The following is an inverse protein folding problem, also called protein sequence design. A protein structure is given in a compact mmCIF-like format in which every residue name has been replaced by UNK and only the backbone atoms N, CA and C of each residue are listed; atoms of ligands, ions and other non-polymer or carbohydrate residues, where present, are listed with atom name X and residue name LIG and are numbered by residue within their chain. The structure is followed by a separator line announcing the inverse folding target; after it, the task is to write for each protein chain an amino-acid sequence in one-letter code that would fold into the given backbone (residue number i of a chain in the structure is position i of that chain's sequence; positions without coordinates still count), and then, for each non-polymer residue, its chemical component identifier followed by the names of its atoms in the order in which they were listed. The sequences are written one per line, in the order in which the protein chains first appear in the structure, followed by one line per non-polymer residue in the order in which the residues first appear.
data_IF_015548821243
#
_entry.id   IF_015548821243
#
_cell.length_a   1.000
_cell.length_b   1.000
_cell.length_c   1.000
_cell.angle_alpha   90.00
_cell.angle_beta   90.00
_cell.angle_gamma   90.00
#
_symmetry.space_group_name_H-M   'P 1'
#
loop_
_entity.id
_entity.type
_entity.pdbx_description
1 polymer ?
#
# COMPACT_ATOMS: atom_id res chain seq x y z
N UNK A 1 9.39 -60.55 45.04
CA UNK A 1 9.78 -60.25 43.78
C UNK A 1 8.92 -60.08 42.79
N UNK A 2 7.78 -60.62 42.77
CA UNK A 2 6.94 -61.19 41.61
C UNK A 2 5.50 -60.01 41.12
N UNK A 3 5.23 -59.16 42.46
CA UNK A 3 3.88 -58.34 42.31
C UNK A 3 4.31 -57.06 41.50
N UNK A 4 5.92 -56.36 41.90
CA UNK A 4 5.88 -54.95 41.41
C UNK A 4 6.25 -55.18 39.67
N UNK A 5 6.58 -56.30 39.34
CA UNK A 5 7.20 -56.38 37.45
C UNK A 5 5.26 -56.59 36.85
N UNK A 6 4.37 -57.23 37.68
CA UNK A 6 2.76 -57.39 36.90
C UNK A 6 2.31 -55.69 36.77
N UNK A 7 2.52 -54.95 38.27
CA UNK A 7 2.03 -53.62 37.95
C UNK A 7 2.77 -52.90 36.91
N UNK A 8 3.86 -53.08 36.63
CA UNK A 8 4.87 -52.41 35.26
C UNK A 8 4.03 -52.89 34.02
N UNK A 9 3.73 -54.16 33.62
CA UNK A 9 3.57 -54.87 32.62
C UNK A 9 1.78 -54.09 32.16
N UNK A 10 0.93 -54.21 33.10
CA UNK A 10 -0.23 -53.46 33.12
C UNK A 10 -0.10 -51.56 32.74
N UNK A 11 1.03 -51.21 33.67
CA UNK A 11 1.13 -49.58 33.47
C UNK A 11 1.48 -49.43 32.09
N UNK A 12 2.49 -50.79 31.16
CA UNK A 12 3.13 -50.61 29.95
C UNK A 12 1.98 -50.82 29.11
N UNK A 13 1.09 -51.54 29.40
CA UNK A 13 -0.13 -51.82 27.85
C UNK A 13 -1.18 -50.58 28.38
N UNK A 14 -1.28 -49.62 29.48
CA UNK A 14 -2.25 -48.95 29.53
C UNK A 14 -1.23 -47.19 28.11
N UNK A 15 -0.16 -47.65 27.68
CA UNK A 15 0.31 -46.31 26.91
C UNK A 15 -0.14 -46.94 25.61
N UNK A 16 -0.24 -48.23 25.09
CA UNK A 16 -0.37 -48.36 24.16
C UNK A 16 -2.25 -48.24 23.68
N UNK A 17 -2.97 -47.91 24.53
CA UNK A 17 -4.36 -47.69 24.19
C UNK A 17 -4.98 -45.94 23.89
N UNK A 18 -3.82 -45.10 23.91
CA UNK A 18 -3.97 -43.92 23.77
C UNK A 18 -3.49 -43.65 22.50
N UNK A 19 -3.74 -44.06 21.24
CA UNK A 19 -3.88 -43.43 19.69
C UNK A 19 -5.30 -43.73 19.42
N UNK A 20 -5.71 -42.27 20.34
CA UNK A 20 -7.17 -42.06 19.46
C UNK A 20 -6.71 -41.72 17.71
N UNK A 21 -7.55 -42.13 17.19
CA UNK A 21 -7.34 -41.87 15.60
C UNK A 21 -7.16 -40.75 15.56
N UNK A 22 -5.93 -39.73 15.26
CA UNK A 22 -6.25 -38.33 14.35
C UNK A 22 -6.93 -38.11 13.77
N UNK A 23 -7.99 -37.37 14.30
CA UNK A 23 -9.41 -36.79 13.64
C UNK A 23 -8.54 -36.79 12.30
N UNK A 24 -9.05 -37.11 11.09
CA UNK A 24 -8.83 -37.16 9.37
C UNK A 24 -9.47 -36.06 9.42
N UNK A 25 -8.69 -34.96 8.86
CA UNK A 25 -8.86 -33.72 8.69
C UNK A 25 -9.89 -33.33 7.36
N UNK A 26 -10.83 -34.64 7.05
CA UNK A 26 -10.92 -34.41 5.53
C UNK A 26 -10.00 -34.20 4.60
N UNK A 27 -10.88 -34.52 3.45
CA UNK A 27 -9.72 -34.37 2.57
C UNK A 27 -8.94 -32.85 2.65
N UNK A 28 -7.55 -32.22 2.59
CA UNK A 28 -7.07 -30.71 3.05
C UNK A 28 -7.69 -29.79 1.81
N UNK A 29 -8.09 -30.45 1.18
CA UNK A 29 -8.55 -29.29 -0.81
C UNK A 29 -10.06 -29.10 -0.35
N UNK A 30 -10.58 -29.41 0.56
CA UNK A 30 -11.97 -28.74 0.70
C UNK A 30 -12.19 -28.31 1.92
N UNK A 31 -10.72 -27.64 2.55
CA UNK A 31 -10.96 -26.64 3.01
C UNK A 31 -10.66 -25.30 2.40
N UNK A 32 -11.32 -24.15 2.26
CA UNK A 32 -11.27 -23.21 1.50
C UNK A 32 -9.97 -22.26 2.26
N UNK A 33 -9.04 -22.56 1.29
CA UNK A 33 -8.03 -21.35 1.01
C UNK A 33 -6.26 -22.09 1.64
N UNK A 34 -7.02 -23.62 1.74
CA UNK A 34 -5.42 -24.53 1.78
C UNK A 34 -5.28 -24.98 0.39
N UNK A 35 -5.27 -24.54 -0.41
CA UNK A 35 -5.19 -25.14 -1.91
C UNK A 35 -6.14 -26.49 -2.53
N UNK A 36 -6.42 -26.05 -3.60
CA UNK A 36 -7.35 -27.16 -4.36
C UNK A 36 -8.61 -26.24 -4.38
N UNK A 37 -9.02 -24.92 -4.26
CA UNK A 37 -10.18 -24.69 -4.90
C UNK A 37 -9.88 -24.35 -6.39
N UNK A 38 -11.01 -24.66 -7.15
CA UNK A 38 -11.32 -24.61 -9.08
C UNK A 38 -12.34 -23.74 -8.97
N UNK A 39 -11.89 -22.33 -9.11
CA UNK A 39 -12.83 -21.20 -9.23
C UNK A 39 -12.85 -20.97 -10.57
N UNK A 40 -14.66 -21.12 -11.22
CA UNK A 40 -15.12 -20.84 -12.64
C UNK A 40 -14.53 -19.17 -12.75
N UNK A 41 -14.15 -18.83 -13.94
CA UNK A 41 -13.57 -17.57 -13.77
C UNK A 41 -15.09 -16.22 -13.65
N UNK A 42 -14.98 -15.48 -13.25
CA UNK A 42 -15.73 -14.65 -12.97
C UNK A 42 -16.02 -13.47 -13.83
N UNK A 43 -17.03 -12.57 -13.98
CA UNK A 43 -17.09 -11.25 -14.48
C UNK A 43 -15.90 -10.28 -14.20
N UNK A 44 -15.04 -10.45 -12.42
CA UNK A 44 -14.07 -9.48 -12.13
C UNK A 44 -13.01 -9.92 -12.50
N UNK A 45 -12.65 -11.91 -12.78
CA UNK A 45 -11.58 -12.49 -13.12
C UNK A 45 -11.30 -12.12 -14.92
N UNK A 46 -12.44 -11.64 -15.46
CA UNK A 46 -12.03 -11.48 -16.77
C UNK A 46 -11.94 -10.11 -16.74
N UNK A 47 -12.41 -9.28 -15.83
CA UNK A 47 -12.40 -7.59 -16.20
C UNK A 47 -10.38 -7.61 -15.90
N UNK A 48 -10.53 -7.86 -14.65
CA UNK A 48 -8.69 -7.89 -14.33
C UNK A 48 -7.63 -8.29 -15.13
N UNK A 49 -8.24 -9.93 -15.96
CA UNK A 49 -6.91 -10.18 -17.13
C UNK A 49 -6.59 -9.57 -18.18
N UNK A 50 -8.32 -8.91 -18.63
CA UNK A 50 -8.56 -7.74 -19.81
C UNK A 50 -7.62 -6.81 -19.51
N UNK A 51 -7.77 -5.74 -18.69
CA UNK A 51 -7.34 -4.65 -17.93
C UNK A 51 -6.36 -4.43 -17.15
N UNK A 52 -5.69 -5.80 -16.88
CA UNK A 52 -5.06 -5.12 -15.87
C UNK A 52 -3.56 -6.37 -16.26
N UNK A 53 -4.03 -7.57 -16.54
CA UNK A 53 -2.72 -8.98 -16.65
C UNK A 53 -2.44 -8.38 -17.77
N UNK A 54 -3.10 -8.66 -18.40
CA UNK A 54 -2.94 -9.04 -20.27
C UNK A 54 -1.79 -7.52 -20.91
N UNK A 55 -2.30 -6.11 -20.01
CA UNK A 55 -1.88 -4.76 -20.51
C UNK A 55 -0.05 -4.85 -19.80
N UNK A 56 -0.43 -4.75 -18.59
CA UNK A 56 0.48 -4.60 -17.40
C UNK A 56 1.70 -5.74 -16.13
N UNK A 57 0.74 -6.83 -17.08
CA UNK A 57 0.94 -8.50 -15.87
C UNK A 57 1.09 -7.84 -14.59
N UNK A 58 -0.31 -7.53 -14.58
CA UNK A 58 -0.79 -7.19 -12.76
C UNK A 58 -1.61 -8.08 -12.53
N UNK A 59 -1.54 -8.59 -11.34
CA UNK A 59 -2.28 -9.46 -10.18
C UNK A 59 -3.10 -8.63 -9.05
N UNK A 60 -4.49 -9.23 -9.44
CA UNK A 60 -5.43 -8.67 -7.78
C UNK A 60 -5.50 -9.60 -7.52
N UNK A 61 -5.47 -10.14 -6.54
CA UNK A 61 -5.57 -11.24 -5.39
C UNK A 61 -7.34 -10.46 -4.61
N UNK A 62 -7.91 -10.88 -5.01
CA UNK A 62 -9.38 -10.19 -4.24
C UNK A 62 -9.98 -11.74 -3.16
N UNK A 63 -10.17 -12.80 -4.30
CA UNK A 63 -10.46 -13.80 -3.27
C UNK A 63 -9.61 -14.19 -2.64
N UNK A 64 -10.03 -14.51 -1.11
CA UNK A 64 -9.97 -14.64 0.06
C UNK A 64 -8.64 -15.79 0.64
N UNK A 65 -7.67 -15.62 0.99
CA UNK A 65 -6.33 -16.43 1.25
C UNK A 65 -5.77 -15.93 2.55
N UNK A 66 -6.45 -15.76 3.72
CA UNK A 66 -5.57 -15.79 4.85
C UNK A 66 -4.05 -15.99 5.18
N UNK A 67 -3.84 -17.02 4.32
CA UNK A 67 -2.63 -17.91 4.41
C UNK A 67 -1.32 -16.75 4.06
N UNK A 68 -1.94 -15.46 3.09
CA UNK A 68 -0.64 -14.76 2.63
C UNK A 68 -0.89 -13.31 3.14
N UNK A 69 -1.15 -13.08 4.41
CA UNK A 69 -1.85 -12.03 5.27
C UNK A 69 -1.42 -12.13 6.80
N UNK A 70 -1.23 -11.09 7.55
CA UNK A 70 -0.37 -11.17 8.78
C UNK A 70 -1.38 -11.81 9.61
N UNK A 71 -1.22 -12.86 10.49
CA UNK A 71 -1.42 -13.81 11.04
C UNK A 71 -1.85 -13.54 12.81
N UNK A 72 -1.52 -12.57 12.80
CA UNK A 72 -1.56 -11.49 14.05
C UNK A 72 -2.68 -10.36 13.76
N UNK A 73 -3.27 -10.48 12.55
CA UNK A 73 -4.38 -8.81 12.56
C UNK A 73 -5.51 -9.66 12.11
N UNK A 74 -6.49 -9.19 12.65
CA UNK A 74 -7.90 -9.11 12.51
C UNK A 74 -8.52 -8.88 10.76
N UNK A 75 -8.11 -9.57 9.88
CA UNK A 75 -8.75 -9.09 8.67
C UNK A 75 -9.92 -9.46 8.31
N UNK A 76 -10.74 -8.74 7.44
CA UNK A 76 -11.71 -9.14 6.39
C UNK A 76 -11.67 -9.22 5.27
N UNK A 77 -12.29 -10.03 4.48
CA UNK A 77 -12.26 -10.27 2.91
C UNK A 77 -13.16 -8.98 2.49
N UNK A 78 -12.33 -8.49 0.73
CA UNK A 78 -12.58 -7.05 0.45
C UNK A 78 -14.32 -7.54 -0.04
N UNK A 79 -15.17 -7.01 -0.02
CA UNK A 79 -16.28 -7.22 -1.12
C UNK A 79 -16.43 -7.06 -2.68
N UNK A 80 -16.66 -8.01 -3.00
CA UNK A 80 -17.14 -7.99 -4.66
C UNK A 80 -17.56 -6.78 -5.26
N UNK A 81 -18.92 -6.05 -4.46
CA UNK A 81 -19.02 -5.20 -5.97
C UNK A 81 -17.75 -3.55 -5.05
N UNK A 82 -16.36 -3.95 -4.92
CA UNK A 82 -15.58 -3.24 -4.57
C UNK A 82 -14.72 -3.21 -5.53
N UNK A 83 -14.42 -4.37 -6.00
CA UNK A 83 -13.33 -4.79 -6.67
C UNK A 83 -13.20 -4.38 -8.04
N UNK A 84 -14.43 -3.73 -8.95
CA UNK A 84 -14.11 -3.45 -10.01
C UNK A 84 -13.81 -1.79 -10.02
N UNK A 85 -14.81 -1.06 -8.94
CA UNK A 85 -14.51 0.39 -8.76
C UNK A 85 -13.06 0.63 -8.14
N UNK A 86 -12.78 -0.18 -7.08
CA UNK A 86 -11.70 0.43 -6.53
C UNK A 86 -10.41 0.06 -7.43
N UNK A 87 -9.99 -1.03 -8.27
CA UNK A 87 -8.90 -1.43 -9.64
C UNK A 87 -9.21 -0.70 -10.71
N UNK A 88 -10.35 0.11 -11.43
CA UNK A 88 -10.84 1.00 -12.22
C UNK A 88 -10.09 2.61 -11.70
N UNK A 89 -10.28 2.79 -10.58
CA UNK A 89 -10.22 3.79 -9.74
C UNK A 89 -8.20 3.60 -10.21
N UNK A 90 -7.76 2.77 -9.39
CA UNK A 90 -6.22 2.53 -9.43
C UNK A 90 -5.58 2.91 -10.86
N UNK A 91 -6.17 2.25 -11.52
CA UNK A 91 -6.09 2.25 -13.56
C UNK A 91 -6.01 3.48 -13.80
N UNK A 92 -7.18 4.19 -13.70
CA UNK A 92 -7.38 5.49 -14.20
C UNK A 92 -6.58 6.95 -13.33
N UNK A 93 -6.15 6.99 -12.42
CA UNK A 93 -5.24 7.89 -11.29
C UNK A 93 -4.22 7.36 -11.62
N UNK A 94 -3.44 6.18 -11.47
CA UNK A 94 -1.89 5.96 -11.62
C UNK A 94 -1.67 5.73 -12.82
N UNK A 95 -2.49 3.96 -13.34
CA UNK A 95 -1.38 3.52 -14.12
C UNK A 95 -1.81 4.21 -15.90
N UNK A 96 -3.04 4.51 -16.28
CA UNK A 96 -2.94 5.68 -17.26
C UNK A 96 -2.32 7.18 -17.29
N UNK A 97 -2.21 7.80 -15.94
CA UNK A 97 -1.36 9.18 -15.89
C UNK A 97 -0.11 9.10 -16.19
N UNK A 98 0.74 7.77 -15.41
CA UNK A 98 2.28 7.51 -15.95
C UNK A 98 2.52 6.97 -17.53
N UNK A 99 1.65 6.17 -17.55
CA UNK A 99 1.05 5.56 -19.29
C UNK A 99 1.13 6.97 -19.80
N UNK A 100 0.57 7.70 -20.16
CA UNK A 100 0.61 8.72 -21.10
C UNK A 100 2.34 9.59 -20.60
N UNK A 101 2.64 9.76 -19.34
CA UNK A 101 3.68 10.59 -18.97
C UNK A 101 5.20 10.20 -19.69
N UNK A 102 5.31 8.42 -19.33
CA UNK A 102 6.57 7.90 -19.46
C UNK A 102 6.23 6.69 -20.76
N UNK A 103 5.23 6.38 -21.23
CA UNK A 103 4.48 5.34 -22.24
C UNK A 103 4.29 4.23 -21.15
N UNK A 104 3.60 3.13 -22.30
CA UNK A 104 2.94 2.01 -21.42
C UNK A 104 4.37 1.25 -20.84
N UNK A 105 5.44 0.95 -21.53
CA UNK A 105 6.79 0.31 -20.95
C UNK A 105 7.33 0.68 -19.78
N UNK A 106 7.24 1.56 -19.29
CA UNK A 106 7.53 2.24 -18.41
C UNK A 106 7.06 1.53 -16.85
N UNK A 107 5.43 1.66 -17.54
CA UNK A 107 4.64 0.61 -16.13
C UNK A 107 4.52 -0.52 -16.51
N UNK A 108 4.70 -1.20 -17.14
CA UNK A 108 5.15 -2.66 -17.93
C UNK A 108 6.15 -2.78 -17.26
N UNK A 109 7.38 -2.16 -16.94
CA UNK A 109 8.57 -2.47 -16.27
C UNK A 109 8.23 -2.22 -14.42
N UNK A 110 8.19 -0.76 -14.36
CA UNK A 110 8.10 -1.00 -12.87
C UNK A 110 6.77 -1.00 -11.99
N UNK A 111 5.45 -0.92 -12.64
CA UNK A 111 4.59 -1.49 -11.68
C UNK A 111 4.62 -2.69 -10.66
N UNK A 112 4.83 -2.64 -9.48
CA UNK A 112 3.85 -3.88 -8.41
C UNK A 112 3.22 -4.87 -9.13
N UNK A 113 3.63 -6.30 -9.08
CA UNK A 113 2.56 -7.44 -9.98
C UNK A 113 1.73 -7.78 -9.25
N UNK A 114 1.64 -7.78 -7.98
CA UNK A 114 0.46 -8.20 -7.05
C UNK A 114 -0.20 -6.90 -6.57
N UNK A 115 -1.78 -6.87 -6.71
CA UNK A 115 -2.28 -6.13 -6.06
C UNK A 115 -2.67 -7.11 -4.44
N UNK A 116 -3.01 -7.08 -3.23
CA UNK A 116 -3.86 -7.76 -2.56
C UNK A 116 -4.60 -6.97 -1.78
N UNK A 117 -6.08 -7.26 -2.01
CA UNK A 117 -7.13 -6.63 -1.70
C UNK A 117 -7.48 -6.58 -0.59
N UNK A 118 -7.59 -5.95 0.64
CA UNK A 118 -8.09 -6.38 2.34
C UNK A 118 -9.56 -5.44 2.63
N UNK A 119 -10.50 -6.00 2.71
CA UNK A 119 -12.00 -5.11 2.93
C UNK A 119 -11.91 -4.31 4.38
N UNK A 120 -10.88 -4.75 5.38
CA UNK A 120 -11.21 -3.90 6.89
C UNK A 120 -9.60 -3.15 7.24
N UNK A 121 -9.92 -2.11 7.73
CA UNK A 121 -8.45 -1.54 8.45
C UNK A 121 -7.55 -2.68 8.62
N UNK A 122 -6.03 -2.38 8.96
CA UNK A 122 -5.00 -3.09 9.61
C UNK A 122 -4.84 -2.37 10.74
N UNK A 123 -5.12 -2.65 11.77
CA UNK A 123 -5.31 -1.62 12.91
C UNK A 123 -3.38 -2.46 13.70
N UNK A 124 -2.52 -0.89 13.79
CA UNK A 124 -1.21 -1.19 14.43
C UNK A 124 -1.54 -1.49 16.73
N UNK A 125 -0.49 -2.06 17.19
CA UNK A 125 -0.78 -1.94 18.19
C UNK A 125 -0.80 -0.37 18.84
N UNK A 126 -0.12 0.56 18.31
CA UNK A 126 -0.11 2.42 18.73
C UNK A 126 -1.78 2.36 18.77
N UNK A 127 -2.70 1.59 17.75
CA UNK A 127 -3.68 2.69 17.33
C UNK A 127 -4.09 3.40 15.82
N UNK A 128 -2.48 2.98 15.33
CA UNK A 128 -2.88 3.66 14.28
C UNK A 128 -3.23 2.50 13.30
N UNK A 129 -3.73 3.37 11.62
CA UNK A 129 -4.56 2.33 10.73
C UNK A 129 -2.76 2.29 9.28
N UNK A 130 -2.94 1.03 9.07
CA UNK A 130 -1.88 1.21 7.79
C UNK A 130 -3.17 0.39 6.92
N UNK A 131 -3.11 2.01 5.78
CA UNK A 131 -3.86 1.83 4.37
C UNK A 131 -3.31 1.05 3.47
N UNK A 132 -1.86 0.48 3.97
CA UNK A 132 -1.51 -0.04 2.53
C UNK A 132 0.30 -0.57 2.64
N UNK A 133 0.77 -1.39 2.62
CA UNK A 133 2.33 -1.74 2.27
C UNK A 133 3.19 -2.30 1.18
N UNK A 134 3.68 -2.04 0.37
CA UNK A 134 4.69 -2.77 -0.30
C UNK A 134 5.88 -3.97 0.47
N UNK A 135 5.80 -4.60 -0.45
CA UNK A 135 7.16 -5.60 -0.25
C UNK A 135 7.76 -5.99 -1.74
N UNK A 136 9.00 -5.63 -1.07
CA UNK A 136 10.02 -5.90 -2.17
C UNK A 136 9.49 -5.23 -3.77
N UNK A 137 8.83 -4.20 -4.02
CA UNK A 137 8.68 -3.52 -4.78
C UNK A 137 7.48 -4.12 -5.84
N UNK A 138 7.71 -5.49 -5.66
CA UNK A 138 6.38 -6.60 -6.00
C UNK A 138 4.91 -6.70 -5.93
N UNK A 139 4.96 -6.36 -4.57
CA UNK A 139 3.58 -6.15 -3.52
C UNK A 139 2.84 -5.14 -3.37
N UNK A 140 1.64 -4.49 -3.21
CA UNK A 140 0.98 -3.81 -2.85
C UNK A 140 -0.12 -4.49 -2.01
N UNK A 141 -0.23 -4.18 -0.82
CA UNK A 141 -1.60 -4.40 -0.36
C UNK A 141 -2.41 -3.22 0.08
N UNK A 142 -3.61 -2.92 -0.16
CA UNK A 142 -4.63 -1.66 0.28
C UNK A 142 -5.14 -2.51 1.57
N UNK A 143 -5.41 -1.38 2.33
CA UNK A 143 -6.90 -2.09 3.40
C UNK A 143 -7.92 -1.19 3.14
N UNK A 144 -8.82 -1.59 3.96
CA UNK A 144 -10.23 -0.20 3.69
C UNK A 144 -11.41 -0.34 2.66
N UNK A 145 -11.16 -1.76 2.04
CA UNK A 145 -11.70 -1.36 0.62
C UNK A 145 -13.59 -1.33 0.77
N UNK A 146 -13.53 -2.15 1.70
CA UNK A 146 -15.19 -2.21 2.15
C UNK A 146 -15.81 -0.72 2.43
N UNK A 147 -15.34 0.20 2.55
CA UNK A 147 -15.53 1.93 2.57
C UNK A 147 -15.17 2.45 1.43
N UNK A 148 -14.14 1.76 0.60
CA UNK A 148 -13.89 2.75 -0.43
C UNK A 148 -15.40 3.15 -1.67
N UNK A 149 -15.92 4.68 -1.42
CA UNK A 149 -16.81 5.27 -1.92
C UNK A 149 -16.10 6.49 -3.15
N UNK A 150 -16.11 6.37 -4.27
CA UNK A 150 -16.21 7.95 -4.85
C UNK A 150 -17.20 8.52 -5.13
N UNK A 151 -16.88 9.90 -5.81
CA UNK A 151 -18.03 10.60 -6.60
C UNK A 151 -19.04 9.58 -7.47
N UNK A 152 -19.98 10.02 -7.11
CA UNK A 152 -21.24 8.80 -8.49
C UNK A 152 -22.07 7.26 -7.43
N UNK A 153 -20.65 6.92 -6.40
CA UNK A 153 -21.25 5.77 -6.03
C UNK A 153 -22.39 5.85 -5.05
N UNK A 154 -23.46 5.37 -4.84
CA UNK A 154 -24.83 5.42 -3.58
C UNK A 154 -23.92 5.54 -2.01
N UNK A 155 -24.15 6.14 -1.53
CA UNK A 155 -23.97 6.66 -0.04
C UNK A 155 -22.63 7.25 -0.05
N UNK A 156 -22.20 8.27 -1.38
CA UNK A 156 -20.84 8.77 -1.19
C UNK A 156 -21.29 10.12 -0.59
N UNK A 157 -20.45 10.23 0.78
CA UNK A 157 -20.48 11.39 1.29
C UNK A 157 -19.01 11.90 1.18
N UNK A 158 -19.08 13.72 1.56
CA UNK A 158 -17.63 14.38 1.06
C UNK A 158 -16.25 14.12 1.97
N UNK A 159 -16.87 13.33 3.22
CA UNK A 159 -15.77 12.93 4.05
C UNK A 159 -15.05 11.78 3.46
N UNK A 160 -15.72 10.74 2.91
CA UNK A 160 -14.66 9.53 1.76
C UNK A 160 -13.90 10.32 0.64
N UNK A 161 -13.76 11.84 0.50
CA UNK A 161 -12.76 11.86 -0.56
C UNK A 161 -11.08 11.60 0.27
N UNK A 162 -11.44 11.77 1.70
CA UNK A 162 -10.18 11.67 2.30
C UNK A 162 -9.53 10.20 1.90
N UNK A 163 -10.48 9.00 2.62
CA UNK A 163 -9.96 8.45 2.38
C UNK A 163 -9.59 7.17 0.58
N UNK A 164 -10.20 7.81 -0.17
CA UNK A 164 -9.46 7.93 -1.61
C UNK A 164 -8.21 9.06 -2.19
N UNK A 165 -8.49 10.06 -1.60
CA UNK A 165 -6.52 10.83 -1.20
C UNK A 165 -5.78 9.82 -0.61
N UNK A 166 -5.77 9.13 0.67
CA UNK A 166 -4.88 8.25 1.04
C UNK A 166 -4.42 7.31 0.77
N UNK A 167 -5.58 6.54 0.47
CA UNK A 167 -5.28 4.95 -0.85
C UNK A 167 -4.08 5.86 -1.93
N UNK A 168 -4.28 6.38 -2.83
CA UNK A 168 -3.42 7.52 -4.09
C UNK A 168 -2.09 7.71 -2.96
N UNK A 169 -2.06 8.79 -1.87
CA UNK A 169 -0.93 8.70 -1.60
C UNK A 169 0.05 7.44 -0.94
N UNK A 170 -1.02 6.34 -0.47
CA UNK A 170 0.09 4.92 -0.55
C UNK A 170 0.54 4.43 -1.52
N UNK A 171 -0.15 4.63 -2.48
CA UNK A 171 0.20 4.07 -4.06
C UNK A 171 1.42 4.96 -4.77
N UNK A 172 1.29 5.75 -4.69
CA UNK A 172 2.20 7.03 -4.93
C UNK A 172 3.86 6.72 -3.94
N UNK A 173 3.40 6.69 -2.89
CA UNK A 173 4.80 6.59 -1.93
C UNK A 173 5.29 5.18 -1.85
N UNK A 174 4.51 4.19 -1.98
CA UNK A 174 5.36 2.78 -2.55
C UNK A 174 5.65 2.86 -4.14
N UNK A 175 5.40 3.60 -5.15
CA UNK A 175 5.59 3.71 -5.94
C UNK A 175 7.24 4.48 -6.16
N UNK A 176 7.30 5.45 -5.59
CA UNK A 176 8.60 6.11 -5.13
C UNK A 176 9.85 5.18 -4.57
N UNK A 177 9.39 4.36 -3.80
CA UNK A 177 10.13 3.37 -3.20
C UNK A 177 10.47 2.69 -4.39
N UNK A 178 9.83 1.94 -5.23
CA UNK A 178 10.19 1.01 -6.48
C UNK A 178 10.98 1.71 -7.54
N UNK A 179 10.72 3.22 -7.90
CA UNK A 179 11.40 3.81 -8.37
C UNK A 179 13.10 4.16 -7.74
N UNK A 180 12.67 4.92 -6.76
CA UNK A 180 14.83 4.86 -6.58
C UNK A 180 15.76 3.80 -5.67
N UNK A 181 14.73 2.70 -5.47
CA UNK A 181 15.01 1.21 -5.30
C UNK A 181 15.74 1.25 -6.51
N UNK A 182 15.23 1.04 -7.80
CA UNK A 182 15.74 0.90 -9.12
C UNK A 182 17.07 2.00 -9.27
N UNK A 183 16.86 3.45 -9.44
CA UNK A 183 17.68 4.26 -9.71
C UNK A 183 18.02 5.27 -8.38
N UNK A 184 19.05 5.06 -7.43
CA UNK A 184 18.76 5.94 -6.44
C UNK A 184 18.62 7.75 -6.90
N UNK A 185 17.80 8.56 -6.24
CA UNK A 185 17.83 9.36 -6.34
C UNK A 185 19.10 10.51 -5.51
N UNK A 186 19.71 11.99 -5.85
CA UNK A 186 21.00 12.22 -5.31
C UNK A 186 21.33 12.14 -4.40
N UNK A 187 22.62 12.17 -3.76
CA UNK A 187 23.13 11.92 -2.70
C UNK A 187 22.47 12.96 -1.46
N UNK A 188 22.63 14.30 -2.26
CA UNK A 188 22.36 15.82 -2.19
C UNK A 188 21.25 15.69 -1.44
N UNK A 189 19.98 14.81 -1.49
CA UNK A 189 18.87 14.57 -0.66
C UNK A 189 19.32 14.43 0.81
N UNK A 190 19.95 13.50 1.38
CA UNK A 190 20.56 12.99 2.42
C UNK A 190 20.84 14.23 3.29
N UNK A 191 21.34 14.73 2.54
CA UNK A 191 22.44 16.25 3.56
C UNK A 191 21.15 17.10 3.85
N UNK A 192 19.92 17.40 3.66
CA UNK A 192 18.95 18.58 3.58
C UNK A 192 18.54 18.66 5.06
N UNK A 193 18.03 17.55 5.30
CA UNK A 193 17.54 17.08 6.70
C UNK A 193 18.15 16.10 8.04
N UNK A 194 19.46 16.25 7.42
CA UNK A 194 20.64 15.51 8.60
C UNK A 194 20.41 15.99 9.80
N UNK A 195 20.55 14.94 10.63
CA UNK A 195 19.98 15.41 12.18
C UNK A 195 18.58 15.54 12.65
N UNK A 196 18.00 15.91 12.02
CA UNK A 196 16.45 16.06 11.81
C UNK A 196 15.62 14.81 12.18
N UNK A 197 15.96 13.77 11.39
CA UNK A 197 15.62 12.19 11.58
C UNK A 197 15.10 11.63 12.74
N UNK A 198 14.17 11.47 12.87
CA UNK A 198 13.81 10.53 14.62
C UNK A 198 13.08 9.11 14.27
N UNK A 199 13.01 8.21 14.91
CA UNK A 199 12.01 6.96 14.95
C UNK A 199 11.39 7.34 15.86
N UNK A 200 10.97 8.49 16.82
CA UNK A 200 9.48 9.07 17.21
C UNK A 200 8.69 9.62 16.21
N UNK A 201 8.44 9.78 15.27
CA UNK A 201 7.90 10.65 14.49
C UNK A 201 6.84 10.69 14.38
N UNK A 202 5.96 9.14 14.84
CA UNK A 202 3.96 9.09 15.65
C UNK A 202 3.79 10.03 16.63
N UNK A 203 5.34 10.71 17.39
CA UNK A 203 4.70 11.91 18.46
C UNK A 203 4.32 13.26 17.85
N UNK A 204 4.56 13.34 16.82
CA UNK A 204 4.80 14.74 15.95
C UNK A 204 3.26 14.72 14.98
N UNK A 205 3.11 16.12 14.90
CA UNK A 205 2.08 16.15 14.07
C UNK A 205 2.75 16.95 12.92
N UNK A 206 1.93 16.72 11.71
CA UNK A 206 2.19 17.17 10.42
C UNK A 206 2.98 18.81 10.47
N UNK A 207 1.58 19.58 10.82
CA UNK A 207 1.95 20.68 11.21
C UNK A 207 3.75 21.05 11.41
N UNK A 208 3.74 20.25 12.49
CA UNK A 208 5.04 20.54 13.80
C UNK A 208 5.96 20.32 12.32
N UNK A 209 5.87 19.17 11.85
CA UNK A 209 7.23 18.16 11.10
C UNK A 209 7.11 19.34 9.79
N UNK A 210 6.20 19.94 9.55
CA UNK A 210 6.22 21.50 8.25
C UNK A 210 7.40 22.34 8.95
N UNK A 211 7.00 22.89 10.17
CA UNK A 211 8.03 23.78 10.73
C UNK A 211 9.15 23.31 10.89
N UNK A 212 9.70 21.94 10.31
CA UNK A 212 10.81 21.36 10.22
C UNK A 212 11.53 20.96 8.82
N UNK A 213 10.66 21.28 7.93
CA UNK A 213 11.10 20.86 6.38
C UNK A 213 10.86 19.47 6.17
N UNK A 214 9.41 19.43 7.08
CA UNK A 214 9.43 17.73 6.63
C UNK A 214 7.85 17.79 5.52
N UNK A 215 7.55 17.01 4.64
CA UNK A 215 6.00 17.36 4.28
C UNK A 215 4.98 16.34 5.24
N UNK A 216 5.26 15.68 5.84
CA UNK A 216 4.42 15.14 6.28
C UNK A 216 5.46 14.56 7.81
N UNK A 217 4.26 14.20 9.04
CA UNK A 217 5.43 13.79 10.25
C UNK A 217 6.41 12.32 9.86
N UNK A 218 5.42 11.46 9.32
CA UNK A 218 6.25 10.33 8.46
C UNK A 218 7.80 10.19 7.74
N UNK A 219 7.60 11.59 7.17
CA UNK A 219 9.06 11.85 6.26
C UNK A 219 10.58 12.02 7.47
N UNK A 220 9.74 11.88 8.62
CA UNK A 220 10.93 12.24 9.83
C UNK A 220 11.55 11.16 9.81
N UNK A 221 11.13 9.67 9.54
CA UNK A 221 11.38 8.07 9.88
C UNK A 221 13.04 8.03 9.65
N UNK A 222 12.81 8.55 7.79
CA UNK A 222 14.35 8.63 7.55
C UNK A 222 14.70 9.09 6.02
N UNK A 223 15.84 9.13 5.52
CA UNK A 223 15.67 9.92 4.14
C UNK A 223 14.77 9.55 2.94
N UNK A 224 14.78 8.05 3.22
CA UNK A 224 14.16 7.26 1.77
C UNK A 224 12.23 7.61 1.70
N UNK A 225 12.07 7.68 2.93
CA UNK A 225 10.97 8.00 3.39
C UNK A 225 10.68 9.33 3.37
N UNK A 226 11.62 10.34 3.92
CA UNK A 226 10.84 11.81 3.36
C UNK A 226 10.67 11.79 1.88
N UNK A 227 12.03 11.21 1.09
CA UNK A 227 11.81 11.35 -0.53
C UNK A 227 11.02 11.13 -1.00
N UNK A 228 10.00 9.87 -0.82
CA UNK A 228 8.84 9.17 -1.29
C UNK A 228 7.40 10.02 -1.04
N UNK A 229 7.60 10.23 0.15
CA UNK A 229 6.60 11.15 0.69
C UNK A 229 6.39 12.38 0.12
N UNK A 230 7.66 13.33 -0.13
CA UNK A 230 7.55 14.35 -1.27
C UNK A 230 7.07 14.35 -2.55
N UNK A 231 6.99 13.18 -3.30
CA UNK A 231 6.67 12.63 -4.62
C UNK A 231 5.34 12.62 -3.83
N UNK A 232 4.83 11.38 -2.90
CA UNK A 232 2.98 10.97 -3.00
C UNK A 232 2.35 12.29 -2.48
N UNK A 233 3.10 13.31 -1.54
CA UNK A 233 1.86 14.28 -1.22
C UNK A 233 2.22 15.39 -2.58
N UNK A 234 3.36 15.65 -3.16
CA UNK A 234 3.29 16.53 -4.60
C UNK A 234 2.09 15.95 -5.35
N UNK A 235 1.85 14.94 -5.68
CA UNK A 235 1.15 14.06 -7.10
C UNK A 235 -0.38 14.46 -6.38
N UNK A 236 -0.56 13.85 -5.08
CA UNK A 236 -1.69 13.49 -4.19
C UNK A 236 -2.63 15.14 -4.40
N UNK A 237 -1.89 15.78 -3.64
CA UNK A 237 -2.06 17.30 -3.25
C UNK A 237 -2.46 17.88 -3.96
N UNK A 238 -1.49 17.62 -5.36
CA UNK A 238 -1.79 18.66 -6.41
C UNK A 238 -0.45 19.95 -6.13
N UNK A 239 -0.47 20.56 -7.34
CA UNK A 239 -0.03 22.02 -6.81
C UNK A 239 -0.23 22.86 -5.97
N UNK A 240 -1.57 23.14 -5.84
CA UNK A 240 -2.32 23.88 -5.03
C UNK A 240 -2.54 23.67 -3.41
N UNK A 241 -2.84 22.23 -3.43
CA UNK A 241 -2.67 21.45 -1.88
C UNK A 241 -1.41 21.86 -1.35
N UNK A 242 -0.47 21.06 -1.84
CA UNK A 242 1.02 21.42 -2.00
C UNK A 242 1.51 22.61 -1.66
N UNK A 243 1.14 24.18 -2.21
CA UNK A 243 1.64 25.20 -1.90
C UNK A 243 0.54 25.58 -1.20
N UNK A 244 -0.40 25.37 -0.39
CA UNK A 244 -1.27 25.37 0.55
C UNK A 244 -0.36 25.33 1.74
N UNK A 245 -0.04 23.66 1.62
CA UNK A 245 1.09 23.25 3.07
C UNK A 245 2.22 23.98 3.00
N UNK A 246 2.43 24.47 1.72
CA UNK A 246 4.51 25.34 1.71
C UNK A 246 3.63 27.05 2.49
N UNK A 247 2.99 27.71 2.14
CA UNK A 247 2.22 28.96 2.73
C UNK A 247 1.73 28.69 4.01
N UNK A 248 1.52 27.82 4.50
CA UNK A 248 1.17 27.56 6.12
C UNK A 248 2.21 27.09 7.05
N UNK A 249 3.32 27.39 6.68
CA UNK A 249 4.69 27.40 7.53
C UNK A 249 5.29 28.71 7.94
N UNK A 250 5.74 28.97 8.69
CA UNK A 250 5.91 30.23 9.26
C UNK A 250 7.65 30.13 9.39
N UNK A 251 8.36 29.18 9.63
CA UNK A 251 10.07 28.73 9.53
C UNK A 251 10.38 29.16 8.21
N UNK A 252 11.18 30.28 7.62
CA UNK A 252 11.83 30.08 6.28
C UNK A 252 12.65 29.09 6.27
N UNK A 253 13.05 28.49 7.19
CA UNK A 253 14.48 27.93 6.58
C UNK A 253 13.76 26.85 6.22
N UNK A 254 12.70 26.14 6.79
CA UNK A 254 11.48 24.95 6.77
C UNK A 254 11.25 25.59 4.92
N UNK A 255 10.53 26.03 4.75
CA UNK A 255 10.38 26.60 3.37
C UNK A 255 11.46 26.19 2.60
N UNK A 256 12.63 26.63 2.54
CA UNK A 256 13.98 26.47 1.59
C UNK A 256 13.90 25.17 1.62
N UNK A 257 14.50 24.30 3.13
CA UNK A 257 14.33 22.69 2.93
C UNK A 257 13.16 22.01 1.92
N UNK A 258 11.99 22.37 2.12
CA UNK A 258 10.96 21.58 1.17
C UNK A 258 11.31 22.04 -0.35
N UNK A 259 11.45 23.53 -0.51
CA UNK A 259 11.53 24.00 -1.88
C UNK A 259 13.17 23.31 -2.37
N UNK A 260 13.81 23.24 -1.66
CA UNK A 260 15.01 22.12 -2.42
C UNK A 260 15.00 20.49 -2.84
N UNK A 261 14.27 20.21 -1.87
CA UNK A 261 13.50 18.98 -1.72
C UNK A 261 12.87 18.65 -3.22
N UNK A 262 11.89 19.27 -3.35
CA UNK A 262 10.98 19.67 -4.44
C UNK A 262 12.10 19.89 -5.94
N UNK A 263 12.64 21.20 -5.68
CA UNK A 263 13.51 20.51 -6.83
C UNK A 263 14.50 19.50 -7.19
N UNK A 264 14.74 18.52 -6.23
CA UNK A 264 15.24 17.32 -6.52
C UNK A 264 14.63 16.30 -6.72
N UNK A 265 13.42 15.98 -6.48
CA UNK A 265 12.40 15.57 -6.76
C UNK A 265 12.01 15.46 -8.38
N UNK A 266 11.68 16.80 -8.87
CA UNK A 266 11.46 17.17 -10.15
C UNK A 266 12.45 16.93 -11.13
N UNK A 267 13.81 16.93 -10.81
CA UNK A 267 14.97 16.81 -11.86
C UNK A 267 15.26 15.70 -11.92
N UNK A 268 14.62 14.73 -10.56
CA UNK A 268 15.27 12.85 -10.39
C UNK A 268 14.31 12.76 -11.55
N UNK A 269 12.82 12.89 -11.47
CA UNK A 269 11.87 12.25 -12.62
C UNK A 269 12.53 12.44 -13.95
N UNK A 270 12.45 14.08 -14.10
CA UNK A 270 13.12 14.24 -15.32
C UNK A 270 14.41 13.54 -16.10
N UNK A 271 15.25 13.71 -15.25
CA UNK A 271 16.66 13.27 -15.96
C UNK A 271 16.70 11.92 -15.33
N UNK A 272 16.29 10.97 -14.44
CA UNK A 272 16.25 9.90 -14.80
C UNK A 272 15.21 9.29 -15.21
N UNK A 273 13.73 9.68 -15.30
CA UNK A 273 12.60 8.99 -16.02
C UNK A 273 12.19 9.24 -17.62
N UNK A 274 12.68 10.43 -17.65
CA UNK A 274 12.28 11.40 -18.55
C UNK A 274 10.89 11.95 -18.29
N UNK A 275 10.43 12.03 -17.40
CA UNK A 275 8.70 12.32 -17.06
C UNK A 275 8.79 14.07 -16.41
N UNK A 276 8.22 14.65 -17.15
CA UNK A 276 7.68 15.76 -16.60
C UNK A 276 7.08 15.84 -15.24
N UNK A 277 7.32 15.92 -14.35
CA UNK A 277 7.00 15.70 -12.72
C UNK A 277 5.62 16.94 -12.15
N UNK A 278 5.40 17.91 -13.11
CA UNK A 278 4.68 18.62 -13.16
C UNK A 278 3.38 18.66 -13.99
N UNK A 279 3.26 17.85 -15.50
CA UNK A 279 2.76 17.42 -16.16
C UNK A 279 1.99 16.51 -15.51
N UNK A 280 2.79 15.15 -14.89
CA UNK A 280 2.22 14.19 -13.99
C UNK A 280 1.44 14.48 -13.06
N UNK A 281 2.19 15.85 -12.23
CA UNK A 281 1.45 15.82 -11.25
C UNK A 281 -0.23 16.68 -11.44
N UNK A 282 -0.27 17.48 -12.38
CA UNK A 282 -1.85 18.37 -12.54
C UNK A 282 -2.66 16.95 -13.17
N UNK A 283 -2.12 16.02 -13.90
CA UNK A 283 -2.94 14.68 -14.32
C UNK A 283 -3.46 13.59 -13.38
N UNK A 284 -2.27 13.67 -12.64
CA UNK A 284 -2.68 12.80 -11.17
C UNK A 284 -3.73 13.53 -10.30
N UNK A 285 -3.49 14.73 -9.91
CA UNK A 285 -4.59 15.64 -9.21
C UNK A 285 -5.97 15.96 -9.94
N UNK A 286 -6.04 16.22 -11.00
CA UNK A 286 -6.44 15.69 -12.00
C UNK A 286 -8.11 14.99 -12.15
N UNK A 287 -7.19 13.69 -12.23
CA UNK A 287 -8.37 12.47 -11.93
C UNK A 287 -8.56 12.31 -10.82
N UNK A 288 -7.99 12.25 -9.45
CA UNK A 288 -8.16 12.30 -8.18
C UNK A 288 -9.80 13.01 -8.18
N UNK A 289 -9.50 14.57 -8.40
CA UNK A 289 -10.28 15.50 -8.24
C UNK A 289 -11.92 14.82 -9.18
N UNK A 290 -11.56 13.80 -9.90
CA UNK A 290 -13.01 13.26 -10.96
C UNK A 290 -13.59 12.46 -9.71
N UNK A 291 -12.75 12.12 -8.74
CA UNK A 291 -12.85 10.84 -8.15
C UNK A 291 -13.84 11.50 -6.79
N UNK A 292 -13.23 12.23 -6.33
CA UNK A 292 -13.88 13.12 -4.92
C UNK A 292 -14.38 14.39 -5.15
N UNK A 293 -15.05 15.13 -4.22
CA UNK A 293 -15.96 16.40 -3.34
C UNK A 293 -14.55 16.98 -2.91
#
# INVERSE_FOLDING_TARGET
MFKHKIYLVILALAVFASCKKEDDLGDVSTIPGLGGDTWAATPIDNWIRDTLTKPFNITAKYKWDQGELDFDKTLTPPKEEKIIPVLSSIKKVWIDNYVMEAGKTFMQKYVPKFFVLVGSANWNIDGTITLGTAEGGRRIVLYVLNDFRVKGMTGYVPGDSINIKMMFHTIEHEFGHILHQTVLYPQDWKRISVGDYTSNWNNTTDKQANEKGFITAYAQSGPDEDFVEMISMMLSEGRNGYEAIISSISNAAAVSKLRQKEAIVVNYYKDVWGINFYSLQTRTRASIEALIK
#
